data_IF_761477801644
#
_entry.id   IF_761477801644
#
_cell.length_a   1.000
_cell.length_b   1.000
_cell.length_c   1.000
_cell.angle_alpha   90.00
_cell.angle_beta   90.00
_cell.angle_gamma   90.00
#
_symmetry.space_group_name_H-M   'P 1'
#
loop_
_entity.id
_entity.type
_entity.pdbx_description
1 polymer ?
#
# COMPACT_ATOMS: atom_id res chain seq x y z
N UNK A 1 17.22 9.65 7.35
CA UNK A 1 17.58 8.08 6.74
C UNK A 1 17.03 7.27 6.89
N UNK A 2 16.63 6.31 6.09
CA UNK A 2 15.66 5.36 5.97
C UNK A 2 16.27 4.18 6.71
N UNK A 3 15.81 3.86 8.11
CA UNK A 3 16.35 2.42 8.55
C UNK A 3 15.94 1.34 7.43
N UNK A 4 17.25 0.72 7.05
CA UNK A 4 16.99 -0.09 5.96
C UNK A 4 16.51 -1.34 6.98
N UNK A 5 16.70 -1.53 7.59
CA UNK A 5 16.17 -2.87 8.39
C UNK A 5 14.79 -2.83 9.10
N UNK A 6 14.27 -1.82 9.38
CA UNK A 6 12.88 -1.41 9.09
C UNK A 6 12.22 -1.72 7.77
N UNK A 7 12.68 -1.15 7.06
CA UNK A 7 11.77 -1.35 5.61
C UNK A 7 11.76 -2.62 5.00
N UNK A 8 12.86 -4.03 5.57
CA UNK A 8 13.29 -5.29 5.12
C UNK A 8 11.85 -5.88 6.25
N UNK A 9 12.10 -5.92 7.25
CA UNK A 9 11.18 -6.41 8.18
C UNK A 9 9.53 -6.10 7.51
N UNK A 10 9.65 -4.64 7.39
CA UNK A 10 8.05 -4.43 6.83
C UNK A 10 7.58 -5.32 5.34
N UNK A 11 9.34 -5.22 4.21
CA UNK A 11 8.84 -5.72 3.15
C UNK A 11 8.40 -7.41 3.41
N UNK A 12 8.69 -7.81 4.37
CA UNK A 12 8.55 -9.62 4.88
C UNK A 12 7.21 -9.82 5.40
N UNK A 13 6.36 -8.54 6.50
CA UNK A 13 5.36 -8.61 6.98
C UNK A 13 4.15 -8.00 6.25
N UNK A 14 4.36 -7.50 5.25
CA UNK A 14 3.19 -6.67 4.33
C UNK A 14 3.19 -6.99 3.02
N UNK A 15 2.26 -7.38 2.06
CA UNK A 15 2.20 -7.31 0.89
C UNK A 15 1.66 -5.94 0.25
N UNK A 16 2.20 -5.56 -0.85
CA UNK A 16 2.16 -4.31 -1.56
C UNK A 16 0.52 -4.09 -2.25
N UNK A 17 -0.13 -3.14 -2.73
CA UNK A 17 -1.32 -3.56 -3.57
C UNK A 17 -0.83 -4.20 -5.34
N UNK A 18 0.22 -3.34 -5.68
CA UNK A 18 1.10 -3.82 -6.40
C UNK A 18 2.44 -4.04 -6.39
N UNK A 19 2.91 -4.80 -6.60
CA UNK A 19 5.02 -5.39 -6.86
C UNK A 19 5.19 -4.84 -8.17
N UNK A 20 6.72 -4.88 -8.24
CA UNK A 20 7.65 -4.96 -9.12
C UNK A 20 8.25 -6.12 -9.87
N UNK A 21 7.89 -6.89 -10.66
CA UNK A 21 8.67 -7.78 -11.31
C UNK A 21 9.90 -7.63 -11.97
N UNK A 22 9.73 -9.24 -12.94
CA UNK A 22 11.24 -9.15 -13.33
C UNK A 22 11.14 -7.65 -15.08
N UNK A 23 12.24 -6.95 -14.87
CA UNK A 23 12.40 -5.92 -15.96
C UNK A 23 11.56 -4.37 -15.11
N UNK A 24 11.26 -4.69 -13.92
CA UNK A 24 10.35 -3.18 -13.91
C UNK A 24 9.06 -3.15 -14.08
N UNK A 25 8.56 -3.95 -14.45
CA UNK A 25 7.02 -4.27 -14.78
C UNK A 25 6.05 -4.24 -13.47
N UNK A 26 5.21 -3.47 -13.76
CA UNK A 26 4.25 -3.40 -12.59
C UNK A 26 3.59 -4.94 -12.63
N UNK A 27 3.50 -5.54 -11.30
CA UNK A 27 2.60 -6.93 -11.17
C UNK A 27 1.77 -7.07 -10.19
N UNK A 28 0.32 -7.84 -9.91
CA UNK A 28 -0.30 -7.67 -8.97
C UNK A 28 0.04 -7.84 -7.72
N UNK A 29 0.04 -7.29 -6.47
CA UNK A 29 0.27 -7.67 -5.26
C UNK A 29 -1.46 -8.32 -4.36
N UNK A 30 -1.41 -7.48 -3.56
CA UNK A 30 -3.22 -7.42 -2.97
C UNK A 30 -4.31 -7.02 -4.35
N UNK A 31 -3.92 -6.12 -5.10
CA UNK A 31 -5.28 -6.13 -6.50
C UNK A 31 -4.75 -7.10 -7.52
N UNK A 32 -5.34 -7.64 -7.93
CA UNK A 32 -5.43 -8.16 -8.67
C UNK A 32 -6.00 -7.51 -10.36
N UNK A 33 -6.55 -6.23 -10.10
CA UNK A 33 -6.31 -5.62 -11.49
C UNK A 33 -6.73 -4.25 -11.04
N UNK A 34 -5.89 -3.13 -11.64
CA UNK A 34 -6.25 -1.45 -11.73
C UNK A 34 -6.62 -0.81 -12.40
N UNK A 35 -6.88 0.38 -12.54
CA UNK A 35 -7.15 1.64 -13.63
C UNK A 35 -7.00 2.61 -13.55
N UNK A 36 -5.62 3.04 -14.39
CA UNK A 36 -5.03 3.87 -14.05
C UNK A 36 -5.57 5.50 -14.70
N UNK A 37 -6.04 6.55 -14.14
CA UNK A 37 -6.81 8.04 -14.86
C UNK A 37 -5.51 9.02 -14.35
N UNK A 38 -5.61 9.90 -15.38
CA UNK A 38 -4.20 11.07 -14.84
C UNK A 38 -4.37 11.32 -13.62
N UNK A 39 -5.51 11.89 -12.83
CA UNK A 39 -5.58 11.87 -11.30
C UNK A 39 -5.76 10.91 -10.54
N UNK A 40 -5.94 9.46 -10.62
CA UNK A 40 -6.45 8.21 -9.95
C UNK A 40 -6.14 7.28 -10.55
N UNK A 41 -6.48 6.10 -9.31
CA UNK A 41 -6.23 5.20 -9.34
C UNK A 41 -7.35 4.04 -9.18
N UNK A 42 -8.03 3.09 -9.51
CA UNK A 42 -8.62 2.24 -8.85
C UNK A 42 -8.39 1.26 -9.28
N UNK A 43 -8.19 0.58 -7.90
CA UNK A 43 -8.01 -0.86 -7.27
C UNK A 43 -8.58 -1.79 -7.20
N UNK A 44 -8.70 -3.53 -7.87
CA UNK A 44 -10.08 -4.21 -7.76
C UNK A 44 -8.87 -5.59 -6.97
N UNK A 45 -9.43 -5.29 -5.25
CA UNK A 45 -8.84 -6.56 -4.36
C UNK A 45 -9.10 -7.88 -4.80
N UNK A 46 -7.82 -8.83 -4.38
CA UNK A 46 -8.32 -10.31 -4.42
C UNK A 46 -9.37 -10.54 -3.62
N UNK A 47 -9.53 -11.74 -3.53
CA UNK A 47 -11.22 -12.14 -2.65
C UNK A 47 -10.23 -12.87 -2.00
N UNK A 48 -10.70 -13.01 -0.43
CA UNK A 48 -10.50 -14.28 0.39
C UNK A 48 -8.72 -14.08 1.44
N UNK A 49 -8.41 -12.60 0.97
CA UNK A 49 -7.32 -12.00 1.66
C UNK A 49 -7.62 -11.86 2.63
N UNK A 50 -6.92 -12.77 4.16
CA UNK A 50 -6.71 -11.94 5.20
C UNK A 50 -5.37 -11.38 6.19
N UNK A 51 -5.34 -10.33 6.70
CA UNK A 51 -4.47 -9.92 7.70
C UNK A 51 -3.99 -11.35 8.84
N UNK A 52 -2.88 -11.09 9.36
CA UNK A 52 -2.55 -11.98 10.19
C UNK A 52 -3.02 -12.57 11.70
N UNK A 53 -4.19 -11.62 11.64
CA UNK A 53 -5.30 -12.13 12.83
C UNK A 53 -7.10 -12.57 12.42
N UNK A 54 -6.55 -12.95 10.98
CA UNK A 54 -7.83 -13.60 10.38
C UNK A 54 -8.88 -12.60 10.05
N UNK A 55 -8.86 -10.89 10.17
CA UNK A 55 -9.79 -10.26 9.92
C UNK A 55 -9.25 -10.26 8.06
N UNK A 56 -10.62 -9.75 7.91
CA UNK A 56 -10.41 -9.72 6.06
C UNK A 56 -10.13 -8.79 5.58
N UNK A 57 -9.36 -8.76 4.61
CA UNK A 57 -8.63 -7.01 3.89
C UNK A 57 -9.53 -6.98 2.76
N UNK A 58 -10.07 -5.68 3.24
CA UNK A 58 -11.41 -5.09 2.52
C UNK A 58 -11.02 -3.91 1.69
N UNK A 59 -11.77 -3.38 0.94
CA UNK A 59 -10.81 -1.60 0.40
C UNK A 59 -11.00 -0.65 1.45
N UNK A 60 -12.39 -1.22 2.26
CA UNK A 60 -12.29 0.09 3.12
C UNK A 60 -10.76 0.42 3.94
N UNK A 61 -10.59 -0.69 4.55
CA UNK A 61 -8.89 -1.62 5.13
C UNK A 61 -7.85 -0.98 4.86
N UNK A 62 -7.78 -0.79 3.26
CA UNK A 62 -7.00 -0.25 2.47
C UNK A 62 -7.26 1.27 2.61
N UNK A 63 -8.28 1.47 2.22
CA UNK A 63 -8.57 3.35 2.04
C UNK A 63 -8.14 4.10 3.69
N UNK A 64 -8.46 3.36 4.41
CA UNK A 64 -8.02 3.97 5.85
C UNK A 64 -6.38 3.89 6.22
N UNK A 65 -5.83 2.82 5.75
CA UNK A 65 -4.43 2.78 5.89
C UNK A 65 -3.39 4.32 4.97
N UNK A 66 -4.44 4.07 3.70
CA UNK A 66 -3.91 5.80 2.98
C UNK A 66 -4.52 6.78 3.62
N UNK A 67 -5.50 7.11 4.30
CA UNK A 67 -5.86 8.07 4.80
C UNK A 67 -4.96 8.36 6.15
N UNK A 68 -4.87 7.27 6.91
CA UNK A 68 -3.73 7.19 7.74
C UNK A 68 -2.08 7.57 7.66
N UNK A 69 -1.62 6.95 6.53
CA UNK A 69 -0.54 7.44 6.18
C UNK A 69 -0.10 8.52 5.24
N UNK A 70 -1.38 9.55 5.02
CA UNK A 70 -1.15 10.93 4.60
C UNK A 70 -1.63 12.01 6.17
N UNK A 71 -2.18 11.38 7.04
CA UNK A 71 -2.51 12.72 7.94
C UNK A 71 -1.39 12.97 8.71
N UNK A 72 -1.47 14.30 8.29
CA UNK A 72 -0.66 15.04 9.39
C UNK A 72 -0.06 14.39 10.88
N UNK A 73 -0.94 14.43 11.87
CA UNK A 73 -1.35 13.71 13.21
C UNK A 73 -0.44 12.46 13.34
N UNK A 74 -0.54 11.64 12.18
CA UNK A 74 0.21 9.99 11.93
C UNK A 74 1.88 10.14 12.34
N UNK A 75 2.24 11.54 12.09
CA UNK A 75 3.95 11.77 11.69
C UNK A 75 4.10 10.76 10.85
N UNK A 76 3.86 10.20 10.12
CA UNK A 76 4.84 9.60 9.08
C UNK A 76 5.28 9.72 8.38
N UNK A 77 6.52 9.19 8.35
CA UNK A 77 7.87 9.83 7.88
C UNK A 77 8.02 10.07 6.05
N UNK A 78 6.90 9.24 6.15
CA UNK A 78 6.97 9.35 4.06
C UNK A 78 5.19 10.63 3.92
N UNK A 79 5.34 11.30 4.62
CA UNK A 79 3.79 12.59 4.80
C UNK A 79 5.03 13.77 4.19
N UNK A 80 4.38 14.41 3.31
CA UNK A 80 4.77 15.72 2.73
C UNK A 80 6.67 15.31 1.85
N UNK A 81 6.85 13.90 2.03
CA UNK A 81 7.89 13.63 1.26
C UNK A 81 7.67 12.48 -0.18
N UNK A 82 6.67 12.13 0.25
CA UNK A 82 6.46 10.81 -1.17
C UNK A 82 4.94 10.84 -0.91
N UNK A 83 4.34 11.16 0.33
CA UNK A 83 2.76 10.97 0.23
C UNK A 83 2.68 12.37 0.29
N UNK A 84 1.94 13.24 -0.43
CA UNK A 84 1.41 14.63 -0.78
C UNK A 84 0.95 15.07 0.45
N UNK A 85 1.16 16.36 0.95
CA UNK A 85 0.87 17.58 1.91
C UNK A 85 -1.11 17.18 1.42
N UNK A 86 -1.65 16.97 2.32
CA UNK A 86 -3.14 17.66 1.94
C UNK A 86 -3.30 18.83 1.74
#
# INVERSE_FOLDING_TARGET
>A
MQNTTTYTALSLAYDTLVNVGPGGRIVSGLAKKWKVRPSSVTFTLRQGVTCADGSPVTAKTVADNVADNTAPATKSPAYGVVAPKG
#
